data_IF_482466621345
#
_entry.id   IF_482466621345
#
_cell.length_a   1.000
_cell.length_b   1.000
_cell.length_c   1.000
_cell.angle_alpha   90.00
_cell.angle_beta   90.00
_cell.angle_gamma   90.00
#
_symmetry.space_group_name_H-M   'P 1'
#
loop_
_entity.id
_entity.type
_entity.pdbx_description
1 polymer ?
#
# COMPACT_ATOMS: atom_id res chain seq x y z
N UNK A 1 -2.07 11.82 13.03
CA UNK A 1 -1.90 10.58 12.72
C UNK A 1 -2.41 9.85 11.53
N UNK A 2 -1.46 9.46 10.62
CA UNK A 2 -1.59 8.85 9.42
C UNK A 2 -2.75 7.34 9.93
N UNK A 3 -2.97 7.14 8.75
CA UNK A 3 -3.80 5.80 8.37
C UNK A 3 -3.30 4.59 8.74
N UNK A 4 -1.91 4.42 8.25
CA UNK A 4 -1.17 3.50 8.73
C UNK A 4 -1.18 3.15 10.52
N UNK A 5 -1.13 4.83 11.26
CA UNK A 5 -0.94 4.65 12.95
C UNK A 5 -1.66 4.25 13.02
N UNK A 6 -3.43 4.52 12.75
CA UNK A 6 -4.46 4.36 13.21
C UNK A 6 -4.68 2.68 13.15
N UNK A 7 -4.39 2.28 11.80
CA UNK A 7 -4.16 0.81 11.87
C UNK A 7 -3.59 0.27 13.47
N UNK A 8 -2.45 0.18 13.25
CA UNK A 8 -1.72 -0.16 14.30
C UNK A 8 -2.21 0.22 15.67
N UNK A 9 -2.51 0.97 16.32
CA UNK A 9 -3.52 1.31 16.82
C UNK A 9 -4.46 0.36 16.85
N UNK A 10 -5.42 0.07 16.46
CA UNK A 10 -6.44 -0.69 16.13
C UNK A 10 -5.56 -2.49 16.66
N UNK A 11 -4.88 -2.57 15.76
CA UNK A 11 -4.11 -3.91 15.99
C UNK A 11 -3.61 -4.12 17.34
N UNK A 12 -2.85 -3.05 18.18
CA UNK A 12 -2.30 -3.28 19.66
C UNK A 12 -4.26 -3.03 20.23
N UNK A 13 -4.69 -2.45 20.51
CA UNK A 13 -6.06 -2.92 21.22
C UNK A 13 -6.60 -3.90 21.36
N UNK A 14 -6.30 -4.29 20.23
CA UNK A 14 -7.11 -5.75 19.93
C UNK A 14 -6.54 -7.01 19.94
N UNK A 15 -4.89 -7.09 20.48
CA UNK A 15 -4.33 -8.36 21.05
C UNK A 15 -3.58 -8.29 19.77
N UNK A 16 -3.43 -7.98 18.62
CA UNK A 16 -2.51 -8.46 17.61
C UNK A 16 -1.33 -8.05 17.18
N UNK A 17 -0.26 -8.50 16.98
CA UNK A 17 1.44 -7.87 17.12
C UNK A 17 1.78 -7.11 15.92
N UNK A 18 2.36 -6.16 16.36
CA UNK A 18 2.94 -5.08 15.54
C UNK A 18 4.06 -4.90 15.73
N UNK A 19 4.98 -5.60 14.82
CA UNK A 19 6.32 -5.79 14.96
C UNK A 19 7.52 -4.28 14.82
N UNK A 20 8.21 -3.81 15.83
CA UNK A 20 9.40 -2.91 15.64
C UNK A 20 10.51 -3.11 14.52
N UNK A 21 10.60 -3.89 14.26
CA UNK A 21 11.75 -4.66 12.76
C UNK A 21 10.95 -5.44 12.00
N UNK A 22 11.91 -4.98 11.08
CA UNK A 22 10.94 -5.54 9.97
C UNK A 22 11.38 -6.95 9.75
N UNK A 23 10.73 -8.44 9.83
CA UNK A 23 10.74 -9.56 9.67
C UNK A 23 9.23 -9.97 8.66
N UNK A 24 9.63 -11.31 8.43
CA UNK A 24 7.94 -12.20 8.11
C UNK A 24 7.59 -12.72 9.57
N UNK A 25 6.22 -12.95 9.38
CA UNK A 25 5.74 -14.00 10.70
C UNK A 25 5.80 -14.97 10.99
N UNK A 26 5.18 -15.99 11.57
CA UNK A 26 4.52 -17.08 11.08
C UNK A 26 4.07 -17.15 9.70
N UNK A 27 3.96 -18.45 9.40
CA UNK A 27 3.32 -18.54 8.61
C UNK A 27 1.97 -19.00 8.48
N UNK A 28 1.55 -19.25 9.60
CA UNK A 28 -0.24 -18.72 9.72
C UNK A 28 -0.19 -17.04 9.75
N UNK A 29 0.17 -16.35 10.23
CA UNK A 29 0.29 -14.82 10.21
C UNK A 29 0.03 -14.55 8.79
N UNK A 30 1.63 -15.19 7.55
CA UNK A 30 1.55 -14.44 6.92
C UNK A 30 0.71 -14.77 5.39
N UNK A 31 -0.05 -16.16 6.11
CA UNK A 31 -1.05 -16.64 5.17
C UNK A 31 -2.46 -15.82 5.27
N UNK A 32 -2.31 -15.43 6.53
CA UNK A 32 -3.72 -14.25 6.76
C UNK A 32 -3.39 -13.28 6.12
N UNK A 33 -2.84 -12.50 6.08
CA UNK A 33 -2.36 -11.02 6.00
C UNK A 33 -2.64 -11.20 4.48
N UNK A 34 -2.23 -12.07 3.72
CA UNK A 34 -2.26 -12.60 2.18
C UNK A 34 -3.79 -12.58 1.80
N UNK A 35 -4.08 -13.79 2.61
CA UNK A 35 -5.90 -13.96 2.69
C UNK A 35 -7.17 -12.74 2.99
N UNK A 36 -6.66 -11.75 3.92
CA UNK A 36 -7.58 -10.96 4.30
C UNK A 36 -7.07 -9.83 2.67
N UNK A 37 -6.13 -9.71 2.29
CA UNK A 37 -6.30 -8.73 0.66
C UNK A 37 -6.52 -9.54 -0.24
N UNK A 38 -6.81 -10.41 -0.58
CA UNK A 38 -7.61 -11.09 -1.45
C UNK A 38 -9.09 -11.20 -1.28
N UNK A 39 -9.63 -11.56 -0.18
CA UNK A 39 -10.80 -11.44 -0.25
C UNK A 39 -11.26 -10.04 -0.14
N UNK A 40 -10.76 -8.88 -0.05
CA UNK A 40 -10.98 -7.41 -0.03
C UNK A 40 -11.02 -7.37 -1.90
N UNK A 41 -10.35 -7.75 -2.43
CA UNK A 41 -10.16 -7.98 -3.75
C UNK A 41 -10.95 -8.70 -4.69
N UNK A 42 -11.65 -9.35 -4.09
CA UNK A 42 -12.67 -10.16 -4.55
C UNK A 42 -14.17 -9.80 -3.95
N UNK A 43 -14.21 -8.74 -3.09
CA UNK A 43 -15.10 -7.89 -2.58
C UNK A 43 -15.17 -6.90 -3.64
N UNK A 44 -14.26 -6.09 -3.99
CA UNK A 44 -13.87 -4.88 -4.86
C UNK A 44 -14.55 -5.32 -6.30
N UNK A 45 -14.09 -6.63 -6.67
CA UNK A 45 -14.71 -7.69 -7.62
C UNK A 45 -15.71 -7.14 -8.29
N UNK A 46 -16.58 -8.15 -7.19
CA UNK A 46 -18.25 -8.35 -7.03
C UNK A 46 -19.05 -7.03 -7.69
N UNK A 47 -18.33 -5.65 -6.34
CA UNK A 47 -18.97 -4.41 -6.22
C UNK A 47 -18.80 -3.70 -7.42
N UNK A 48 -17.71 -3.83 -8.57
CA UNK A 48 -17.58 -3.42 -9.11
C UNK A 48 -18.72 -4.32 -10.57
N UNK A 49 -18.73 -5.42 -10.56
CA UNK A 49 -19.20 -5.85 -11.31
C UNK A 49 -21.23 -5.52 -11.28
N UNK A 50 -21.18 -5.93 -9.90
CA UNK A 50 -22.62 -5.41 -9.35
C UNK A 50 -22.82 -3.71 -9.50
N UNK A 51 -21.72 -3.13 -9.90
CA UNK A 51 -21.85 -1.30 -10.03
C UNK A 51 -22.61 -0.79 -8.81
N UNK A 52 -22.28 -1.46 -7.46
CA UNK A 52 -22.60 -0.68 -6.71
C UNK A 52 -21.67 0.16 -5.98
N UNK A 53 -21.47 1.08 -6.01
CA UNK A 53 -20.34 2.01 -5.88
C UNK A 53 -20.63 2.37 -4.16
N UNK A 54 -21.36 2.39 -3.54
CA UNK A 54 -21.09 2.37 -1.74
C UNK A 54 -20.26 0.84 -1.94
N UNK A 55 -20.39 0.00 -2.03
CA UNK A 55 -19.75 -1.67 -1.94
C UNK A 55 -18.39 -0.83 -2.47
N UNK A 56 -18.17 -0.76 -3.39
CA UNK A 56 -16.89 -0.36 -3.79
C UNK A 56 -16.28 0.79 -3.35
N UNK A 57 -16.52 1.50 -2.70
CA UNK A 57 -16.05 2.34 -1.22
C UNK A 57 -15.75 1.45 -0.28
N UNK A 58 -16.63 0.63 -0.02
CA UNK A 58 -16.17 -0.10 1.51
C UNK A 58 -14.92 -1.26 1.38
N UNK A 59 -14.87 -1.58 0.14
CA UNK A 59 -13.92 -2.79 -0.23
C UNK A 59 -12.32 -1.99 -0.58
N UNK A 60 -12.38 -0.73 -1.12
CA UNK A 60 -11.24 0.33 -1.43
C UNK A 60 -10.54 0.60 0.02
N UNK A 61 -11.24 0.69 0.83
CA UNK A 61 -10.97 1.30 2.05
C UNK A 61 -10.80 0.08 3.03
N UNK A 62 -11.37 -1.14 2.99
CA UNK A 62 -10.89 -2.36 3.34
C UNK A 62 -9.55 -2.79 2.83
N UNK A 63 -9.81 -2.75 1.49
CA UNK A 63 -8.05 -2.92 1.10
C UNK A 63 -6.39 -2.36 1.64
N UNK A 64 -7.14 -1.22 1.32
CA UNK A 64 -5.96 -0.18 2.84
C UNK A 64 -6.24 -0.40 3.73
N UNK A 65 -7.10 -0.62 4.76
CA UNK A 65 -6.75 -1.10 5.96
C UNK A 65 -6.41 -2.34 6.60
N UNK A 66 -6.59 -3.79 5.70
CA UNK A 66 -5.69 -4.95 5.85
C UNK A 66 -4.26 -5.01 5.25
N UNK A 67 -4.33 -3.81 4.49
CA UNK A 67 -3.07 -3.44 3.44
C UNK A 67 -1.64 -3.22 4.86
N UNK A 68 -2.42 -1.88 5.53
CA UNK A 68 -1.67 -1.41 6.66
C UNK A 68 -1.49 -2.39 7.60
N UNK A 69 -2.40 -3.15 7.74
CA UNK A 69 -2.27 -4.24 8.82
C UNK A 69 -1.28 -5.18 8.56
N UNK A 70 -0.71 -6.17 7.08
CA UNK A 70 -0.03 -6.65 6.63
C UNK A 70 1.46 -5.92 7.24
N UNK A 71 1.59 -3.98 6.30
CA UNK A 71 2.63 -3.89 7.22
C UNK A 71 2.87 -3.85 8.67
N UNK A 72 2.30 -3.37 9.73
CA UNK A 72 2.06 -3.63 10.46
C UNK A 72 2.60 -5.28 11.06
N UNK A 73 2.35 -6.49 10.51
CA UNK A 73 2.78 -8.01 11.65
C UNK A 73 4.29 -7.78 11.12
N UNK A 74 4.87 -7.23 9.63
CA UNK A 74 5.79 -7.58 9.47
C UNK A 74 7.03 -6.18 9.51
N UNK A 75 6.40 -5.20 10.11
CA UNK A 75 7.36 -4.13 10.71
C UNK A 75 7.81 -3.40 9.68
N UNK A 76 6.98 -3.63 8.61
CA UNK A 76 7.48 -2.53 7.76
C UNK A 76 6.52 -1.01 7.80
N UNK A 77 7.28 -0.11 7.63
CA UNK A 77 6.96 1.51 8.07
C UNK A 77 6.18 1.44 6.62
N UNK A 78 5.04 1.37 6.45
CA UNK A 78 4.65 1.25 5.21
C UNK A 78 4.46 2.91 4.69
N UNK A 79 4.33 4.12 5.53
CA UNK A 79 4.40 5.60 5.80
C UNK A 79 5.43 5.91 4.95
N UNK A 80 6.41 5.68 5.41
CA UNK A 80 7.66 5.90 4.57
C UNK A 80 7.84 5.28 3.44
N UNK A 81 7.77 4.16 3.32
CA UNK A 81 7.87 3.56 2.13
C UNK A 81 6.77 4.45 1.02
N UNK A 82 5.89 4.71 1.45
CA UNK A 82 5.01 5.21 0.70
C UNK A 82 5.47 6.52 -0.22
N UNK A 83 5.89 7.26 1.12
CA UNK A 83 7.10 8.65 0.44
C UNK A 83 7.68 8.51 0.00
N UNK A 84 8.78 7.46 -0.22
CA UNK A 84 9.46 6.96 -1.26
C UNK A 84 9.32 6.67 -2.57
N UNK A 85 8.12 5.87 -2.86
CA UNK A 85 7.40 5.77 -3.72
C UNK A 85 6.77 7.49 -4.02
N UNK A 86 5.97 7.92 -3.88
CA UNK A 86 5.98 9.49 -3.86
C UNK A 86 6.49 9.69 -4.61
N UNK A 87 7.92 10.25 -4.23
CA UNK A 87 9.01 10.73 -4.31
C UNK A 87 9.68 10.41 -5.57
N UNK A 88 9.63 8.99 -6.11
CA UNK A 88 9.64 8.50 -6.95
C UNK A 88 9.09 9.03 -8.28
N UNK A 89 7.82 8.41 -8.32
CA UNK A 89 6.71 9.03 -9.20
C UNK A 89 6.83 10.38 -9.75
N UNK A 90 6.77 11.11 -8.81
CA UNK A 90 7.03 12.68 -9.11
C UNK A 90 8.16 12.97 -9.53
N UNK A 91 9.46 11.97 -9.84
CA UNK A 91 10.66 12.50 -10.40
C UNK A 91 10.45 12.07 -11.75
N UNK A 92 9.07 11.50 -12.42
CA UNK A 92 8.71 11.00 -13.73
C UNK A 92 9.08 12.54 -14.75
N UNK A 93 8.48 13.55 -14.26
CA UNK A 93 8.37 14.92 -14.64
C UNK A 93 9.82 15.24 -15.77
N UNK A 94 8.98 15.94 -16.83
CA UNK A 94 10.67 16.13 -17.34
C UNK A 94 11.36 17.48 -16.46
N UNK A 95 12.46 18.10 -17.34
CA UNK A 95 13.07 19.02 -16.39
C UNK A 95 12.16 20.01 -16.84
N UNK A 96 10.95 20.53 -17.16
CA UNK A 96 9.86 21.70 -16.60
C UNK A 96 9.13 21.53 -15.87
N UNK A 97 8.89 20.48 -14.99
CA UNK A 97 8.45 19.73 -14.30
C UNK A 97 6.58 19.71 -15.00
N UNK A 98 6.38 19.37 -16.21
CA UNK A 98 5.88 18.78 -16.91
C UNK A 98 5.59 17.02 -17.00
N UNK A 99 4.73 16.72 -16.98
CA UNK A 99 3.97 15.18 -17.45
C UNK A 99 4.46 14.80 -18.23
N UNK A 100 5.21 13.72 -18.57
CA UNK A 100 5.34 13.13 -20.23
C UNK A 100 4.85 11.81 -20.51
N UNK A 101 3.94 11.20 -21.47
CA UNK A 101 2.74 10.71 -21.79
C UNK A 101 3.09 9.54 -22.70
N UNK A 102 3.11 8.28 -23.21
CA UNK A 102 3.22 7.86 -24.06
C UNK A 102 2.09 7.76 -25.22
N UNK A 103 1.90 7.26 -26.24
CA UNK A 103 0.60 7.14 -27.13
C UNK A 103 -0.83 7.01 -26.33
N UNK A 104 -0.51 5.52 -25.25
CA UNK A 104 -2.04 5.16 -25.11
C UNK A 104 -2.09 6.00 -23.50
N UNK A 105 -1.50 7.64 -23.39
CA UNK A 105 -1.48 8.02 -22.19
C UNK A 105 -0.71 7.77 -20.91
N UNK A 106 -0.06 6.45 -20.93
CA UNK A 106 0.54 6.28 -20.10
C UNK A 106 2.01 7.37 -19.41
N UNK A 107 2.26 7.18 -18.21
CA UNK A 107 2.90 8.25 -17.75
C UNK A 107 4.13 7.50 -17.93
N UNK A 108 4.80 8.29 -18.90
CA UNK A 108 6.66 7.94 -18.59
C UNK A 108 7.55 8.51 -17.98
N UNK A 109 8.84 8.25 -18.10
CA UNK A 109 9.87 8.61 -17.27
C UNK A 109 10.83 9.60 -17.38
N UNK A 110 11.20 10.92 -17.23
CA UNK A 110 11.36 11.66 -17.52
C UNK A 110 12.97 11.46 -16.89
N UNK A 111 13.88 12.45 -17.25
CA UNK A 111 15.41 12.61 -17.57
C UNK A 111 15.86 12.83 -16.24
N UNK A 112 15.08 12.84 -15.20
CA UNK A 112 15.38 13.10 -13.65
C UNK A 112 14.73 11.72 -12.82
N UNK A 113 14.41 11.08 -13.49
CA UNK A 113 13.57 9.63 -13.23
C UNK A 113 14.52 8.80 -12.14
N UNK A 114 13.98 8.55 -11.04
CA UNK A 114 14.87 8.28 -9.99
C UNK A 114 14.19 6.90 -9.43
N UNK A 115 14.05 5.46 -9.75
CA UNK A 115 13.71 4.41 -9.34
C UNK A 115 13.57 4.33 -7.18
N UNK A 116 12.22 4.07 -6.59
CA UNK A 116 12.28 3.73 -5.68
C UNK A 116 13.43 2.91 -4.99
N UNK A 117 13.93 3.28 -3.89
CA UNK A 117 15.19 2.01 -3.23
C UNK A 117 14.00 1.96 -1.76
N UNK A 118 13.42 0.65 -1.84
CA UNK A 118 12.97 0.39 -0.23
C UNK A 118 13.81 -0.28 0.76
N UNK A 119 14.77 -0.68 0.14
CA UNK A 119 15.61 -1.56 1.12
C UNK A 119 15.92 -1.37 2.32
N UNK A 120 16.02 0.45 2.64
CA UNK A 120 16.29 0.65 3.99
C UNK A 120 15.38 0.67 4.78
N UNK A 121 14.12 0.32 4.57
CA UNK A 121 13.17 0.54 5.06
C UNK A 121 12.92 -1.23 5.91
N UNK A 122 13.48 -1.94 5.18
CA UNK A 122 13.33 -3.56 5.56
C UNK A 122 14.22 -4.32 5.85
N UNK A 123 15.87 -3.70 6.13
CA UNK A 123 16.53 -4.18 6.81
C UNK A 123 16.73 -3.90 7.99
#
# INVERSE_FOLDING_TARGET
>A
MSNFRKVGTFMKTFGQEVKTKPSFSTEKINKLRLNLIKEELEELTEAMNNRDLLEVADALTDILYVTYGAGHAFGIDLDKCFDEVQNSNMSKLDENGKPIYNESGKVMKGPNYFKPDLSKFVN
#
